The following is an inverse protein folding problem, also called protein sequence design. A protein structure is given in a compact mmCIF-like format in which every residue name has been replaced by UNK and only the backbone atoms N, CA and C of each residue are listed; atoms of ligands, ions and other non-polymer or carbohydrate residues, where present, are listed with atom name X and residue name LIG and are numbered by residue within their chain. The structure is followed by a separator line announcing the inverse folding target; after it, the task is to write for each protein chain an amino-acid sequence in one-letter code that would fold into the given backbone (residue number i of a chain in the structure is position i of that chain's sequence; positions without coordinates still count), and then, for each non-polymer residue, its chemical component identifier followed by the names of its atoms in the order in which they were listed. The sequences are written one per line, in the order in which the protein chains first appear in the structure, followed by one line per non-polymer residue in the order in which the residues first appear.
data_IF_659026022077
#
_entry.id   IF_659026022077
#
_cell.length_a   1.000
_cell.length_b   1.000
_cell.length_c   1.000
_cell.angle_alpha   90.00
_cell.angle_beta   90.00
_cell.angle_gamma   90.00
#
_symmetry.space_group_name_H-M   'P 1'
#
loop_
_entity.id
_entity.type
_entity.pdbx_description
1 polymer ?
2 branched ?
3 water ?
#
# COMPACT_ATOMS: atom_id res chain seq x y z
N UNK A 4 -5.62 -19.05 21.96
CA UNK A 4 -4.30 -19.32 22.56
C UNK A 4 -3.80 -18.17 23.51
N UNK A 5 -3.19 -18.52 24.65
CA UNK A 5 -2.69 -17.46 25.56
C UNK A 5 -1.39 -16.92 25.02
N UNK A 6 -1.29 -15.57 24.87
CA UNK A 6 0.04 -15.08 24.49
C UNK A 6 0.99 -15.39 25.63
N UNK A 7 2.22 -15.66 25.29
CA UNK A 7 3.26 -16.00 26.26
C UNK A 7 4.29 -14.88 26.27
N UNK A 8 4.31 -14.24 27.42
CA UNK A 8 5.13 -13.05 27.56
C UNK A 8 6.64 -13.30 27.40
N UNK A 9 7.06 -14.53 27.79
CA UNK A 9 8.46 -14.81 27.79
C UNK A 9 8.88 -15.60 26.52
N UNK A 10 8.00 -15.57 25.50
CA UNK A 10 8.37 -16.10 24.17
C UNK A 10 8.13 -15.05 23.09
N UNK A 11 9.20 -14.61 22.44
CA UNK A 11 9.08 -13.70 21.29
C UNK A 11 8.15 -14.25 20.27
N UNK A 12 7.35 -13.36 19.69
CA UNK A 12 6.48 -13.80 18.58
C UNK A 12 7.37 -14.18 17.37
N UNK A 13 8.45 -13.47 17.12
CA UNK A 13 9.44 -13.86 16.12
C UNK A 13 10.88 -13.70 16.64
N UNK A 14 11.72 -14.67 16.36
CA UNK A 14 13.14 -14.51 16.71
C UNK A 14 14.04 -14.02 15.62
N UNK A 15 13.50 -13.91 14.40
CA UNK A 15 14.33 -13.65 13.26
C UNK A 15 14.21 -12.29 12.57
N UNK A 16 13.19 -11.53 12.99
CA UNK A 16 12.87 -10.21 12.42
C UNK A 16 12.33 -9.24 13.50
N UNK A 17 12.50 -7.98 13.16
CA UNK A 17 11.96 -6.86 13.95
C UNK A 17 10.43 -6.79 13.81
N UNK A 18 9.68 -6.78 14.91
CA UNK A 18 8.21 -6.81 14.78
C UNK A 18 7.57 -5.50 15.31
N UNK A 19 8.38 -4.56 15.72
CA UNK A 19 7.87 -3.25 16.17
C UNK A 19 8.91 -2.23 15.81
N UNK A 20 8.50 -1.09 15.25
CA UNK A 20 9.44 -0.07 14.91
C UNK A 20 9.91 0.72 16.17
N UNK A 21 10.94 1.58 16.03
CA UNK A 21 11.39 2.33 17.23
C UNK A 21 10.40 3.38 17.67
N UNK A 22 9.35 3.64 16.90
CA UNK A 22 8.25 4.55 17.38
C UNK A 22 7.03 3.75 17.76
N UNK A 23 7.18 2.45 18.02
CA UNK A 23 6.16 1.57 18.57
C UNK A 23 5.02 1.29 17.61
N UNK A 24 5.34 1.28 16.33
CA UNK A 24 4.33 0.82 15.37
C UNK A 24 4.61 -0.69 15.07
N UNK A 25 3.60 -1.51 15.08
CA UNK A 25 3.80 -2.93 14.69
C UNK A 25 4.32 -3.06 13.28
N UNK A 26 5.26 -3.99 13.06
CA UNK A 26 5.66 -4.46 11.71
C UNK A 26 5.01 -5.78 11.53
N UNK A 27 4.12 -5.87 10.52
CA UNK A 27 3.19 -6.99 10.42
C UNK A 27 3.78 -8.16 9.60
N UNK A 28 4.06 -9.21 10.38
CA UNK A 28 4.54 -10.50 9.85
C UNK A 28 3.64 -11.59 10.32
N UNK A 29 3.62 -12.74 9.60
CA UNK A 29 2.88 -13.91 10.13
C UNK A 29 3.50 -14.37 11.51
N UNK A 30 2.62 -14.68 12.43
CA UNK A 30 3.06 -15.04 13.77
C UNK A 30 2.93 -13.89 14.72
N UNK A 31 2.66 -12.70 14.23
CA UNK A 31 2.54 -11.58 15.15
C UNK A 31 1.11 -11.28 15.49
N UNK A 32 0.12 -11.82 14.79
CA UNK A 32 -1.31 -11.49 15.07
C UNK A 32 -2.17 -12.69 15.12
N UNK A 33 -3.21 -12.58 15.88
CA UNK A 33 -4.34 -13.53 15.95
C UNK A 33 -5.43 -12.90 15.12
N UNK A 34 -5.64 -13.47 13.94
CA UNK A 34 -6.66 -12.89 13.02
C UNK A 34 -8.10 -12.99 13.59
N UNK A 35 -8.40 -13.99 14.46
CA UNK A 35 -9.74 -14.03 14.96
C UNK A 35 -10.07 -12.85 15.89
N UNK A 36 -9.06 -12.44 16.68
CA UNK A 36 -9.27 -11.29 17.58
C UNK A 36 -9.47 -10.04 16.71
N UNK A 37 -8.55 -9.89 15.71
CA UNK A 37 -8.64 -8.69 14.86
C UNK A 37 -9.94 -8.66 14.05
N UNK A 38 -10.34 -9.81 13.48
CA UNK A 38 -11.56 -9.83 12.73
C UNK A 38 -12.73 -9.38 13.57
N UNK A 39 -12.80 -9.87 14.81
CA UNK A 39 -13.88 -9.40 15.68
C UNK A 39 -13.91 -7.91 15.94
N UNK A 40 -12.72 -7.36 16.22
CA UNK A 40 -12.60 -5.93 16.54
C UNK A 40 -13.12 -5.15 15.33
N UNK A 41 -12.64 -5.50 14.14
CA UNK A 41 -13.05 -4.72 12.98
C UNK A 41 -14.48 -4.93 12.54
N UNK A 42 -15.00 -6.15 12.67
CA UNK A 42 -16.43 -6.41 12.36
C UNK A 42 -17.32 -5.64 13.33
N UNK A 43 -16.88 -5.51 14.58
CA UNK A 43 -17.76 -4.73 15.57
C UNK A 43 -17.94 -3.30 15.12
N UNK A 44 -17.01 -2.72 14.33
CA UNK A 44 -17.16 -1.35 13.81
C UNK A 44 -17.75 -1.34 12.35
N UNK A 45 -18.16 -2.51 11.82
CA UNK A 45 -18.68 -2.64 10.46
C UNK A 45 -17.72 -1.95 9.47
N UNK A 46 -16.47 -2.31 9.58
CA UNK A 46 -15.40 -1.66 8.81
C UNK A 46 -15.54 -1.88 7.33
N UNK A 47 -15.40 -0.76 6.58
CA UNK A 47 -15.45 -0.84 5.16
C UNK A 47 -14.10 -0.39 4.60
N UNK A 48 -13.56 -1.19 3.68
CA UNK A 48 -12.22 -0.93 3.12
C UNK A 48 -12.38 -0.62 1.63
N UNK A 49 -11.85 0.54 1.21
CA UNK A 49 -11.80 0.91 -0.23
C UNK A 49 -10.45 0.50 -0.76
N UNK A 50 -10.41 -0.18 -1.88
CA UNK A 50 -9.18 -0.57 -2.57
C UNK A 50 -9.09 0.14 -3.86
N UNK A 51 -8.06 0.96 -4.02
CA UNK A 51 -7.88 1.69 -5.29
C UNK A 51 -6.84 1.04 -6.13
N UNK A 52 -7.05 0.97 -7.46
CA UNK A 52 -6.06 0.38 -8.34
C UNK A 52 -6.16 1.12 -9.66
N UNK A 53 -5.00 1.42 -10.22
CA UNK A 53 -4.91 2.03 -11.58
C UNK A 53 -4.62 0.97 -12.63
N UNK A 54 -5.40 0.95 -13.70
CA UNK A 54 -5.11 0.01 -14.79
C UNK A 54 -5.19 0.75 -16.11
N UNK A 55 -4.04 1.15 -16.61
CA UNK A 55 -3.91 2.13 -17.72
C UNK A 55 -3.28 1.40 -18.90
N UNK A 56 -3.80 1.71 -20.10
CA UNK A 56 -3.24 1.11 -21.31
C UNK A 56 -3.17 -0.44 -21.18
N UNK A 57 -2.05 -1.10 -21.46
CA UNK A 57 -2.05 -2.58 -21.57
C UNK A 57 -2.20 -3.25 -20.20
N UNK A 58 -2.10 -2.42 -19.16
CA UNK A 58 -2.21 -2.96 -17.77
C UNK A 58 -3.63 -3.35 -17.41
N UNK A 59 -4.61 -2.97 -18.23
CA UNK A 59 -5.97 -3.44 -17.99
C UNK A 59 -6.00 -5.02 -18.06
N UNK A 60 -5.07 -5.66 -18.78
CA UNK A 60 -5.04 -7.11 -18.90
C UNK A 60 -4.81 -7.80 -17.56
N UNK A 61 -4.29 -7.06 -16.59
CA UNK A 61 -3.98 -7.63 -15.27
C UNK A 61 -5.19 -7.62 -14.33
N UNK A 62 -6.26 -6.96 -14.72
CA UNK A 62 -7.34 -6.76 -13.74
C UNK A 62 -8.05 -8.06 -13.42
N UNK A 63 -8.19 -8.99 -14.37
CA UNK A 63 -8.98 -10.19 -14.15
C UNK A 63 -8.36 -11.01 -12.98
N UNK A 64 -7.07 -11.30 -13.09
CA UNK A 64 -6.42 -12.13 -12.04
C UNK A 64 -6.38 -11.31 -10.71
N UNK A 65 -6.13 -10.01 -10.81
CA UNK A 65 -6.04 -9.17 -9.62
C UNK A 65 -7.36 -9.28 -8.86
N UNK A 66 -8.48 -9.06 -9.55
CA UNK A 66 -9.79 -9.10 -8.85
C UNK A 66 -10.16 -10.50 -8.37
N UNK A 67 -9.97 -11.52 -9.21
CA UNK A 67 -10.29 -12.90 -8.85
C UNK A 67 -9.56 -13.30 -7.58
N UNK A 68 -8.28 -12.95 -7.54
CA UNK A 68 -7.52 -13.31 -6.37
C UNK A 68 -7.80 -12.42 -5.15
N UNK A 69 -8.12 -11.14 -5.38
CA UNK A 69 -8.58 -10.28 -4.24
C UNK A 69 -9.83 -10.86 -3.64
N UNK A 70 -10.71 -11.45 -4.47
CA UNK A 70 -11.93 -12.03 -3.89
C UNK A 70 -11.60 -13.25 -3.03
N UNK A 71 -10.54 -14.00 -3.33
CA UNK A 71 -10.16 -15.16 -2.50
C UNK A 71 -9.44 -14.76 -1.23
N UNK A 72 -8.74 -13.60 -1.20
CA UNK A 72 -7.77 -13.33 -0.12
C UNK A 72 -7.82 -11.99 0.56
N UNK A 73 -8.44 -10.98 -0.09
CA UNK A 73 -8.42 -9.64 0.47
C UNK A 73 -9.65 -9.31 1.31
N UNK A 74 -9.45 -9.15 2.60
CA UNK A 74 -10.51 -8.67 3.51
C UNK A 74 -11.76 -9.52 3.42
N UNK A 75 -11.63 -10.84 3.21
CA UNK A 75 -12.82 -11.68 3.15
C UNK A 75 -13.54 -11.61 4.50
N UNK A 76 -14.83 -11.38 4.37
CA UNK A 76 -15.75 -11.20 5.46
C UNK A 76 -16.05 -9.84 5.95
N UNK A 77 -15.29 -8.87 5.36
CA UNK A 77 -15.49 -7.47 5.64
C UNK A 77 -16.07 -6.79 4.40
N UNK A 78 -16.54 -5.53 4.61
CA UNK A 78 -17.11 -4.75 3.49
C UNK A 78 -15.96 -4.23 2.63
N UNK A 79 -16.02 -4.41 1.34
CA UNK A 79 -14.91 -3.97 0.43
C UNK A 79 -15.56 -3.25 -0.75
N UNK A 80 -14.92 -2.14 -1.10
CA UNK A 80 -15.36 -1.41 -2.34
C UNK A 80 -14.10 -1.24 -3.17
N UNK A 81 -14.12 -1.81 -4.36
CA UNK A 81 -13.00 -1.61 -5.25
C UNK A 81 -13.22 -0.37 -6.10
N UNK A 82 -12.15 0.42 -6.30
CA UNK A 82 -12.31 1.61 -7.19
C UNK A 82 -11.23 1.41 -8.22
N UNK A 83 -11.63 1.10 -9.47
CA UNK A 83 -10.71 0.83 -10.60
C UNK A 83 -10.57 2.08 -11.42
N UNK A 84 -9.40 2.66 -11.43
CA UNK A 84 -9.15 3.87 -12.23
C UNK A 84 -8.58 3.43 -13.56
N UNK A 85 -9.27 3.73 -14.69
CA UNK A 85 -8.78 3.20 -15.94
C UNK A 85 -9.11 4.15 -17.11
N UNK A 86 -8.28 4.07 -18.14
CA UNK A 86 -8.58 4.79 -19.38
C UNK A 86 -9.45 3.93 -20.27
N UNK A 87 -9.73 2.67 -19.93
CA UNK A 87 -10.53 1.78 -20.76
C UNK A 87 -11.68 1.15 -19.92
N UNK A 88 -12.66 1.99 -19.53
CA UNK A 88 -13.68 1.54 -18.60
C UNK A 88 -14.47 0.33 -19.11
N UNK A 89 -14.75 0.29 -20.39
CA UNK A 89 -15.37 -0.83 -21.00
C UNK A 89 -14.59 -2.13 -21.04
N UNK A 90 -13.26 -2.12 -20.78
CA UNK A 90 -12.37 -3.29 -20.73
C UNK A 90 -12.17 -3.96 -19.29
N UNK A 91 -12.87 -3.39 -18.32
CA UNK A 91 -12.84 -3.96 -16.92
C UNK A 91 -13.61 -5.29 -16.94
N UNK A 92 -13.01 -6.39 -16.55
CA UNK A 92 -13.65 -7.69 -16.62
C UNK A 92 -14.75 -7.78 -15.60
N UNK A 93 -15.78 -8.56 -15.94
CA UNK A 93 -16.95 -8.69 -15.08
C UNK A 93 -16.76 -9.83 -14.07
N UNK A 94 -16.07 -9.56 -12.99
CA UNK A 94 -15.74 -10.59 -12.00
C UNK A 94 -16.84 -10.60 -10.94
N UNK A 95 -17.22 -11.83 -10.64
CA UNK A 95 -18.29 -12.05 -9.64
C UNK A 95 -17.73 -11.87 -8.23
N UNK A 96 -18.44 -11.06 -7.44
CA UNK A 96 -17.94 -10.67 -6.13
C UNK A 96 -18.76 -11.33 -5.03
N UNK A 97 -18.12 -11.52 -3.87
CA UNK A 97 -18.78 -12.07 -2.69
C UNK A 97 -19.71 -11.03 -2.10
N UNK A 98 -20.55 -11.44 -1.15
CA UNK A 98 -21.49 -10.50 -0.57
C UNK A 98 -20.78 -9.38 0.22
N UNK A 99 -21.38 -8.17 0.18
CA UNK A 99 -20.79 -7.06 0.91
C UNK A 99 -19.63 -6.40 0.16
N UNK A 100 -19.44 -6.73 -1.13
CA UNK A 100 -18.26 -6.27 -1.92
C UNK A 100 -18.84 -5.68 -3.19
N UNK A 101 -18.29 -4.52 -3.54
CA UNK A 101 -18.76 -3.80 -4.77
C UNK A 101 -17.59 -3.24 -5.52
N UNK A 102 -17.84 -2.94 -6.82
CA UNK A 102 -16.76 -2.35 -7.64
C UNK A 102 -17.28 -1.21 -8.44
N UNK A 103 -16.53 -0.12 -8.45
CA UNK A 103 -16.83 1.12 -9.25
C UNK A 103 -15.68 1.33 -10.17
N UNK A 104 -16.01 1.78 -11.39
CA UNK A 104 -15.05 2.11 -12.43
C UNK A 104 -14.97 3.61 -12.55
N UNK A 105 -13.78 4.15 -12.44
CA UNK A 105 -13.57 5.61 -12.52
C UNK A 105 -12.69 5.86 -13.70
N UNK A 106 -13.17 6.59 -14.72
CA UNK A 106 -12.39 6.82 -15.91
C UNK A 106 -11.39 7.95 -15.70
N UNK A 107 -10.17 7.66 -16.15
CA UNK A 107 -9.05 8.64 -16.16
C UNK A 107 -8.95 9.25 -17.55
N UNK A 108 -8.70 10.55 -17.54
CA UNK A 108 -8.60 11.39 -18.75
C UNK A 108 -7.15 11.59 -19.10
N UNK A 113 4.27 13.82 -19.70
CA UNK A 113 4.62 12.63 -18.93
C UNK A 113 4.74 12.94 -17.42
N UNK A 114 5.00 14.21 -17.05
CA UNK A 114 5.04 14.53 -15.63
C UNK A 114 3.64 14.52 -15.02
N UNK A 115 2.61 14.81 -15.81
CA UNK A 115 1.21 14.74 -15.39
C UNK A 115 0.85 13.26 -15.13
N UNK A 116 1.40 12.37 -15.96
CA UNK A 116 1.20 10.94 -15.79
C UNK A 116 1.86 10.53 -14.48
N UNK A 117 3.04 11.06 -14.24
CA UNK A 117 3.77 10.73 -13.00
C UNK A 117 2.96 11.22 -11.78
N UNK A 118 2.34 12.38 -11.88
CA UNK A 118 1.56 12.90 -10.73
C UNK A 118 0.18 12.27 -10.64
N UNK A 119 -0.22 11.48 -11.64
CA UNK A 119 -1.60 11.04 -11.72
C UNK A 119 -2.11 10.28 -10.47
N UNK A 120 -1.31 9.31 -10.00
CA UNK A 120 -1.84 8.49 -8.92
C UNK A 120 -2.14 9.36 -7.69
N UNK A 121 -1.15 10.16 -7.25
CA UNK A 121 -1.44 11.01 -6.07
C UNK A 121 -2.49 12.06 -6.30
N UNK A 122 -2.53 12.68 -7.47
CA UNK A 122 -3.50 13.72 -7.76
C UNK A 122 -4.90 13.11 -7.75
N UNK A 123 -5.06 11.97 -8.42
CA UNK A 123 -6.37 11.37 -8.53
C UNK A 123 -6.84 10.74 -7.24
N UNK A 124 -5.94 10.11 -6.50
CA UNK A 124 -6.39 9.61 -5.20
C UNK A 124 -6.74 10.73 -4.25
N UNK A 125 -5.96 11.82 -4.30
CA UNK A 125 -6.31 12.99 -3.50
C UNK A 125 -7.69 13.55 -3.81
N UNK A 126 -7.97 13.72 -5.12
CA UNK A 126 -9.33 14.35 -5.49
C UNK A 126 -10.42 13.36 -5.00
N UNK A 127 -10.21 12.06 -5.29
CA UNK A 127 -11.21 11.08 -4.98
C UNK A 127 -11.44 10.88 -3.49
N UNK A 128 -10.37 10.97 -2.70
CA UNK A 128 -10.43 10.71 -1.28
C UNK A 128 -11.21 11.79 -0.54
N UNK A 129 -11.39 12.93 -1.24
CA UNK A 129 -12.15 14.04 -0.62
C UNK A 129 -13.60 14.04 -0.99
N UNK A 130 -14.01 13.14 -1.86
CA UNK A 130 -15.36 13.02 -2.43
C UNK A 130 -15.96 11.76 -1.84
N UNK A 131 -16.10 10.82 -2.82
CA UNK A 131 -16.84 9.51 -2.78
C UNK A 131 -16.44 8.82 -1.51
N UNK A 132 -15.15 8.45 -1.57
CA UNK A 132 -14.42 7.70 -0.61
C UNK A 132 -14.78 8.10 0.78
N UNK A 133 -14.75 9.42 0.96
CA UNK A 133 -14.84 10.04 2.26
C UNK A 133 -16.16 9.69 2.98
N UNK A 134 -17.21 9.33 2.20
CA UNK A 134 -18.50 8.88 2.72
C UNK A 134 -18.52 7.34 2.76
N UNK A 135 -17.86 6.78 1.75
CA UNK A 135 -18.14 5.40 1.38
C UNK A 135 -17.33 4.35 2.19
N UNK A 136 -16.27 4.78 2.88
CA UNK A 136 -15.28 3.86 3.46
C UNK A 136 -14.63 4.39 4.76
N UNK A 137 -14.06 3.46 5.57
CA UNK A 137 -13.28 3.78 6.70
C UNK A 137 -11.76 3.88 6.41
N UNK A 138 -11.29 2.97 5.57
CA UNK A 138 -9.88 2.95 5.20
C UNK A 138 -9.77 2.87 3.70
N UNK A 139 -8.69 3.48 3.17
CA UNK A 139 -8.36 3.36 1.77
C UNK A 139 -7.01 2.69 1.67
N UNK A 140 -6.86 1.81 0.68
CA UNK A 140 -5.61 1.11 0.38
C UNK A 140 -5.35 1.26 -1.07
N UNK A 141 -4.11 1.61 -1.42
CA UNK A 141 -3.68 1.81 -2.80
C UNK A 141 -2.67 0.73 -3.17
N UNK A 142 -2.99 -0.05 -4.20
CA UNK A 142 -2.07 -1.08 -4.72
C UNK A 142 -1.93 -1.04 -6.18
N UNK A 143 -0.88 -1.68 -6.68
CA UNK A 143 -0.75 -1.80 -8.12
C UNK A 143 -1.47 -3.02 -8.69
N UNK A 144 -1.80 -2.94 -10.00
CA UNK A 144 -2.66 -3.94 -10.64
C UNK A 144 -1.90 -5.20 -11.16
N UNK A 145 -0.59 -5.02 -11.45
CA UNK A 145 0.20 -6.07 -12.03
C UNK A 145 0.70 -7.06 -10.94
N UNK A 146 -0.26 -7.58 -10.18
CA UNK A 146 -0.04 -8.32 -8.95
C UNK A 146 -1.11 -9.36 -8.79
N UNK A 147 -0.91 -10.32 -7.91
CA UNK A 147 -1.95 -11.28 -7.54
C UNK A 147 -1.87 -11.55 -6.04
N UNK A 148 -3.03 -11.77 -5.42
CA UNK A 148 -3.06 -12.26 -4.05
C UNK A 148 -2.90 -13.76 -4.05
N UNK A 149 -1.97 -14.21 -3.25
CA UNK A 149 -1.77 -15.67 -3.03
C UNK A 149 -2.08 -16.16 -1.64
N UNK A 150 -2.28 -15.23 -0.67
CA UNK A 150 -2.53 -15.66 0.65
C UNK A 150 -3.29 -14.47 1.33
N UNK A 151 -3.65 -14.69 2.58
CA UNK A 151 -4.47 -13.72 3.33
C UNK A 151 -3.85 -12.32 3.40
N UNK A 152 -4.68 -11.32 3.02
CA UNK A 152 -4.34 -9.90 3.27
C UNK A 152 -5.61 -9.39 3.89
N UNK A 153 -5.55 -9.10 5.21
CA UNK A 153 -6.77 -8.74 5.95
C UNK A 153 -6.56 -7.57 6.90
N UNK A 154 -7.46 -7.56 7.88
CA UNK A 154 -7.60 -6.34 8.70
C UNK A 154 -6.41 -6.07 9.61
N UNK A 155 -5.48 -7.04 9.71
CA UNK A 155 -4.18 -6.79 10.39
C UNK A 155 -3.45 -5.58 9.82
N UNK A 156 -3.70 -5.23 8.54
CA UNK A 156 -3.00 -4.10 7.96
C UNK A 156 -3.59 -2.77 8.34
N UNK A 157 -4.85 -2.79 8.84
CA UNK A 157 -5.55 -1.50 8.95
C UNK A 157 -5.15 -0.72 10.21
N UNK A 158 -5.07 0.60 10.01
CA UNK A 158 -4.44 1.50 10.98
C UNK A 158 -4.59 2.92 10.36
N UNK A 159 -4.35 3.95 11.17
CA UNK A 159 -4.42 5.29 10.54
C UNK A 159 -3.50 5.51 9.34
N UNK A 160 -2.26 4.97 9.37
CA UNK A 160 -1.38 5.22 8.24
C UNK A 160 -0.42 4.04 8.12
N UNK A 161 -0.29 3.46 6.93
CA UNK A 161 0.75 2.40 6.80
C UNK A 161 1.47 2.54 5.48
N UNK A 162 2.73 2.08 5.56
CA UNK A 162 3.55 1.84 4.36
C UNK A 162 4.03 0.41 4.41
N UNK A 163 4.66 -0.04 3.31
CA UNK A 163 5.09 -1.47 3.14
C UNK A 163 6.58 -1.44 2.81
N UNK A 164 7.31 -2.26 3.53
CA UNK A 164 8.75 -2.37 3.20
C UNK A 164 8.96 -2.95 1.79
N UNK A 165 9.77 -2.21 1.02
CA UNK A 165 10.13 -2.61 -0.34
C UNK A 165 10.93 -3.94 -0.27
N UNK A 166 10.58 -4.94 -1.09
CA UNK A 166 11.16 -6.29 -0.98
C UNK A 166 12.66 -6.27 -1.40
N UNK A 167 13.12 -5.26 -2.13
CA UNK A 167 14.56 -5.21 -2.54
C UNK A 167 15.43 -4.59 -1.49
N UNK A 168 14.84 -3.96 -0.45
CA UNK A 168 15.62 -3.06 0.40
C UNK A 168 15.51 -3.35 1.90
N UNK A 169 14.74 -4.38 2.30
CA UNK A 169 14.43 -4.55 3.70
C UNK A 169 15.68 -4.91 4.48
N UNK A 170 16.65 -5.52 3.81
CA UNK A 170 17.92 -5.88 4.47
C UNK A 170 19.03 -4.86 4.20
N UNK A 171 18.75 -3.71 3.60
CA UNK A 171 19.77 -2.72 3.25
C UNK A 171 19.99 -1.64 4.29
N UNK A 172 21.23 -1.10 4.37
CA UNK A 172 21.48 0.10 5.16
C UNK A 172 20.91 1.32 4.47
N UNK A 173 20.63 2.36 5.23
CA UNK A 173 19.94 3.54 4.70
C UNK A 173 20.70 4.28 3.60
N UNK A 174 22.04 4.29 3.66
CA UNK A 174 22.81 4.88 2.56
C UNK A 174 22.55 4.25 1.22
N UNK A 175 22.17 2.97 1.23
CA UNK A 175 21.93 2.25 -0.02
C UNK A 175 20.48 2.57 -0.49
N UNK A 176 19.63 3.01 0.45
CA UNK A 176 18.28 3.33 -0.02
C UNK A 176 18.31 4.33 -1.15
N UNK A 177 17.44 4.11 -2.13
CA UNK A 177 17.33 5.00 -3.28
C UNK A 177 16.34 6.15 -3.07
N UNK A 178 16.47 6.83 -1.92
CA UNK A 178 15.77 8.10 -1.71
C UNK A 178 16.20 9.15 -2.75
N UNK A 179 15.35 10.13 -2.95
CA UNK A 179 15.78 11.36 -3.67
C UNK A 179 16.90 12.06 -2.86
N UNK A 180 18.09 12.26 -3.47
CA UNK A 180 19.23 12.84 -2.74
C UNK A 180 19.61 14.29 -3.14
N UNK A 181 18.93 14.86 -4.12
CA UNK A 181 19.19 16.26 -4.53
C UNK A 181 18.41 17.19 -3.65
N UNK A 182 19.09 18.04 -2.88
CA UNK A 182 18.44 19.05 -2.04
C UNK A 182 17.43 19.93 -2.76
N UNK A 183 17.52 20.00 -4.09
CA UNK A 183 16.63 20.82 -4.88
C UNK A 183 15.17 20.27 -4.99
N UNK A 184 15.02 19.00 -4.62
CA UNK A 184 13.70 18.30 -4.69
C UNK A 184 12.98 18.37 -3.35
N UNK A 185 11.67 18.53 -3.42
CA UNK A 185 10.84 18.38 -2.20
C UNK A 185 10.95 16.99 -1.56
N UNK A 186 11.37 15.97 -2.34
CA UNK A 186 11.49 14.58 -1.79
C UNK A 186 12.85 14.33 -1.12
N UNK A 187 13.70 15.38 -1.04
CA UNK A 187 15.05 15.18 -0.56
C UNK A 187 15.12 14.53 0.84
N UNK A 188 15.94 13.49 0.98
CA UNK A 188 16.27 12.89 2.28
C UNK A 188 17.78 12.79 2.37
N UNK A 189 18.35 13.49 3.36
CA UNK A 189 19.79 13.38 3.65
C UNK A 189 20.30 11.97 3.89
N UNK A 190 21.59 11.78 3.66
CA UNK A 190 22.25 10.49 3.68
C UNK A 190 22.23 9.83 5.04
N UNK A 191 22.18 10.65 6.09
CA UNK A 191 22.09 10.12 7.47
C UNK A 191 20.64 9.98 8.07
N UNK A 192 19.64 10.18 7.21
CA UNK A 192 18.23 10.10 7.68
C UNK A 192 17.50 8.98 6.99
N UNK A 193 16.40 8.56 7.62
CA UNK A 193 15.59 7.48 7.04
C UNK A 193 15.43 6.29 7.95
N UNK A 194 14.20 5.77 8.06
CA UNK A 194 13.97 4.59 8.83
C UNK A 194 13.93 3.37 7.98
N UNK A 195 13.13 3.36 6.87
CA UNK A 195 12.97 2.24 5.99
C UNK A 195 12.80 2.79 4.58
N UNK A 196 12.89 1.91 3.59
CA UNK A 196 12.52 2.26 2.21
C UNK A 196 11.14 1.60 1.94
N UNK A 197 10.13 2.47 1.75
CA UNK A 197 8.75 1.91 1.59
C UNK A 197 8.50 1.89 0.06
N UNK A 198 7.70 0.91 -0.37
CA UNK A 198 7.39 0.86 -1.80
C UNK A 198 6.13 1.53 -2.14
N UNK A 199 6.10 2.22 -3.28
CA UNK A 199 4.86 2.92 -3.72
C UNK A 199 3.69 2.03 -4.05
N UNK A 200 3.89 0.72 -4.19
CA UNK A 200 2.90 -0.24 -4.68
C UNK A 200 1.91 -0.74 -3.65
N UNK A 201 2.08 -0.33 -2.37
CA UNK A 201 1.12 -0.76 -1.35
C UNK A 201 1.19 0.23 -0.16
N UNK A 202 0.23 1.19 -0.03
CA UNK A 202 0.20 2.05 1.12
C UNK A 202 -1.28 2.32 1.42
N UNK A 203 -1.57 2.89 2.57
CA UNK A 203 -2.97 3.16 2.88
C UNK A 203 -3.13 3.71 4.28
N UNK A 204 -4.38 3.64 4.75
CA UNK A 204 -4.67 4.22 6.05
C UNK A 204 -6.13 4.58 6.18
N UNK A 205 -6.44 5.36 7.19
CA UNK A 205 -7.81 5.88 7.23
C UNK A 205 -8.05 6.87 6.09
N UNK A 206 -9.30 7.09 5.76
CA UNK A 206 -9.56 8.04 4.63
C UNK A 206 -8.87 9.38 4.98
N UNK A 207 -9.01 9.90 6.18
CA UNK A 207 -8.35 11.17 6.50
C UNK A 207 -6.85 11.14 6.27
N UNK A 208 -6.19 10.08 6.77
CA UNK A 208 -4.73 10.03 6.58
C UNK A 208 -4.31 9.82 5.13
N UNK A 209 -5.11 9.10 4.34
CA UNK A 209 -4.83 9.00 2.91
C UNK A 209 -5.07 10.35 2.23
N UNK A 210 -6.10 11.07 2.61
CA UNK A 210 -6.28 12.46 2.05
C UNK A 210 -5.01 13.23 2.33
N UNK A 211 -4.51 13.18 3.56
CA UNK A 211 -3.36 14.01 3.89
C UNK A 211 -2.11 13.61 3.17
N UNK A 212 -1.84 12.30 3.07
CA UNK A 212 -0.62 11.83 2.39
C UNK A 212 -0.71 12.15 0.93
N UNK A 213 -1.80 11.89 0.26
CA UNK A 213 -1.87 12.16 -1.19
C UNK A 213 -1.84 13.67 -1.52
N UNK A 214 -2.48 14.51 -0.73
CA UNK A 214 -2.39 15.97 -0.93
C UNK A 214 -0.99 16.36 -0.76
N UNK A 215 -0.25 15.88 0.24
CA UNK A 215 1.10 16.36 0.49
C UNK A 215 1.96 15.89 -0.64
N UNK A 216 1.82 14.65 -1.11
CA UNK A 216 2.69 14.19 -2.18
C UNK A 216 2.39 14.89 -3.49
N UNK A 217 1.13 15.06 -3.79
CA UNK A 217 0.74 15.80 -5.03
C UNK A 217 1.27 17.22 -4.99
N UNK A 218 1.09 17.90 -3.86
CA UNK A 218 1.53 19.33 -3.81
C UNK A 218 3.03 19.35 -3.93
N UNK A 219 3.82 18.45 -3.32
CA UNK A 219 5.30 18.35 -3.38
C UNK A 219 5.75 18.12 -4.83
N UNK A 220 5.03 17.28 -5.57
CA UNK A 220 5.44 16.90 -6.92
C UNK A 220 5.19 18.11 -7.80
N UNK A 221 4.17 18.89 -7.45
CA UNK A 221 3.91 20.08 -8.31
C UNK A 221 4.97 21.14 -8.11
N UNK A 222 5.47 21.26 -6.90
CA UNK A 222 6.53 22.22 -6.63
C UNK A 222 7.74 21.77 -7.42
N UNK A 223 8.08 20.48 -7.42
CA UNK A 223 9.23 19.96 -8.16
C UNK A 223 9.05 20.22 -9.66
N UNK A 224 7.83 20.00 -10.19
CA UNK A 224 7.55 20.23 -11.63
C UNK A 224 7.85 21.74 -11.94
N UNK A 225 7.35 22.63 -11.10
CA UNK A 225 7.61 24.08 -11.31
C UNK A 225 9.11 24.34 -11.39
N UNK A 226 9.88 23.71 -10.53
CA UNK A 226 11.34 23.87 -10.45
C UNK A 226 12.14 23.04 -11.46
N UNK A 227 11.45 22.35 -12.37
CA UNK A 227 12.19 21.52 -13.34
C UNK A 227 12.94 20.31 -12.79
N UNK A 228 12.36 19.66 -11.76
CA UNK A 228 12.99 18.51 -11.20
C UNK A 228 11.93 17.38 -11.14
N UNK A 229 12.40 16.18 -11.43
CA UNK A 229 11.57 14.97 -11.19
C UNK A 229 12.32 14.09 -10.23
N UNK A 230 11.68 13.72 -9.09
CA UNK A 230 12.37 12.89 -8.11
C UNK A 230 12.71 11.51 -8.70
N UNK A 231 13.79 10.94 -8.19
CA UNK A 231 14.42 9.76 -8.79
C UNK A 231 13.42 8.58 -9.03
N UNK A 232 12.50 8.35 -8.06
CA UNK A 232 11.51 7.28 -8.16
C UNK A 232 10.13 7.90 -8.02
N UNK A 233 9.93 9.13 -8.49
CA UNK A 233 8.62 9.66 -8.80
C UNK A 233 7.79 9.68 -7.50
N UNK A 234 6.52 9.27 -7.57
CA UNK A 234 5.74 9.39 -6.31
C UNK A 234 6.25 8.50 -5.16
N UNK A 235 7.03 7.44 -5.44
CA UNK A 235 7.65 6.66 -4.35
C UNK A 235 8.66 7.49 -3.58
N UNK A 236 9.37 8.41 -4.25
CA UNK A 236 10.33 9.21 -3.54
C UNK A 236 9.59 10.14 -2.57
N UNK A 237 8.47 10.73 -3.02
CA UNK A 237 7.60 11.60 -2.18
C UNK A 237 6.91 10.83 -1.05
N UNK A 238 6.51 9.60 -1.37
CA UNK A 238 5.95 8.71 -0.31
C UNK A 238 6.95 8.51 0.77
N UNK A 239 8.24 8.24 0.41
CA UNK A 239 9.23 8.01 1.45
C UNK A 239 9.56 9.28 2.26
N UNK A 240 9.55 10.46 1.63
CA UNK A 240 9.76 11.69 2.40
C UNK A 240 8.59 11.96 3.35
N UNK A 241 7.39 11.67 2.87
CA UNK A 241 6.22 11.85 3.71
C UNK A 241 6.24 10.92 4.93
N UNK A 242 6.57 9.66 4.71
CA UNK A 242 6.55 8.70 5.78
C UNK A 242 7.74 8.83 6.71
N UNK A 243 8.80 9.51 6.28
CA UNK A 243 9.87 9.87 7.17
C UNK A 243 9.40 10.92 8.17
N UNK A 244 8.65 11.92 7.71
CA UNK A 244 8.19 13.03 8.59
C UNK A 244 6.90 12.70 9.36
N UNK A 245 6.08 11.80 8.78
CA UNK A 245 4.82 11.42 9.37
C UNK A 245 4.85 9.89 9.52
N UNK A 246 5.28 9.41 10.67
CA UNK A 246 5.65 8.03 10.75
C UNK A 246 4.45 7.12 10.72
N UNK A 247 4.51 6.02 9.96
CA UNK A 247 3.30 5.19 9.84
C UNK A 247 3.00 4.48 11.16
N UNK A 248 1.71 4.23 11.39
CA UNK A 248 1.26 3.55 12.64
C UNK A 248 1.30 2.05 12.52
N UNK A 249 1.43 1.51 11.30
CA UNK A 249 1.86 0.10 11.11
C UNK A 249 2.77 0.10 9.91
N UNK A 250 3.66 -0.90 9.86
CA UNK A 250 4.49 -1.12 8.65
C UNK A 250 4.25 -2.55 8.24
N UNK A 251 3.93 -2.74 6.97
CA UNK A 251 3.74 -4.11 6.47
C UNK A 251 5.11 -4.69 6.05
N UNK A 252 5.30 -5.94 6.42
CA UNK A 252 6.53 -6.65 5.97
C UNK A 252 6.46 -6.95 4.50
N UNK A 253 7.56 -7.48 3.91
CA UNK A 253 7.49 -7.77 2.47
C UNK A 253 6.68 -8.99 2.16
N UNK A 254 6.10 -9.70 3.15
CA UNK A 254 5.03 -10.68 2.85
C UNK A 254 3.95 -10.08 1.93
N UNK A 255 3.74 -8.76 2.15
CA UNK A 255 2.67 -8.02 1.51
C UNK A 255 3.02 -7.45 0.18
N UNK A 256 4.31 -7.50 -0.21
CA UNK A 256 4.72 -6.99 -1.52
C UNK A 256 6.00 -7.73 -1.93
N UNK A 257 5.80 -8.73 -2.74
CA UNK A 257 6.95 -9.64 -3.04
C UNK A 257 7.04 -9.87 -4.50
N UNK A 258 8.26 -10.16 -5.00
CA UNK A 258 8.47 -10.65 -6.38
C UNK A 258 9.21 -11.95 -6.30
N UNK A 259 8.53 -13.03 -6.51
CA UNK A 259 9.11 -14.37 -6.28
C UNK A 259 10.10 -14.70 -7.41
N UNK A 260 9.80 -14.28 -8.61
CA UNK A 260 10.77 -14.63 -9.72
C UNK A 260 12.09 -13.92 -9.39
N UNK A 261 12.04 -12.71 -8.89
CA UNK A 261 13.25 -11.96 -8.68
C UNK A 261 13.97 -12.46 -7.41
N UNK A 262 13.23 -12.73 -6.32
CA UNK A 262 13.77 -12.80 -4.98
C UNK A 262 13.55 -14.17 -4.28
N UNK A 263 12.89 -15.12 -4.91
CA UNK A 263 12.72 -16.46 -4.35
C UNK A 263 11.79 -16.48 -3.13
N UNK A 264 12.07 -17.32 -2.17
CA UNK A 264 11.17 -17.50 -1.00
C UNK A 264 12.10 -17.62 0.21
N UNK A 265 12.58 -16.48 0.74
CA UNK A 265 13.58 -16.51 1.85
C UNK A 265 12.98 -17.11 3.08
N UNK A 266 13.86 -17.55 4.00
CA UNK A 266 13.39 -18.13 5.26
C UNK A 266 12.54 -17.21 6.13
N UNK A 267 12.88 -15.92 6.07
CA UNK A 267 12.09 -14.95 6.85
C UNK A 267 10.63 -14.74 6.38
N UNK A 268 10.26 -15.26 5.21
CA UNK A 268 8.86 -15.08 4.77
C UNK A 268 8.12 -16.33 4.94
N UNK A 269 7.24 -16.40 5.90
CA UNK A 269 6.44 -17.54 6.15
C UNK A 269 5.24 -17.67 5.18
N UNK A 270 4.81 -16.52 4.63
CA UNK A 270 3.75 -16.45 3.67
C UNK A 270 4.15 -15.46 2.61
N UNK A 271 3.77 -15.76 1.36
CA UNK A 271 3.87 -14.75 0.24
C UNK A 271 2.44 -14.37 -0.08
N UNK A 272 2.09 -13.14 0.37
CA UNK A 272 0.65 -12.84 0.32
C UNK A 272 0.21 -12.07 -0.99
N UNK A 273 1.10 -11.25 -1.52
CA UNK A 273 0.66 -10.35 -2.64
C UNK A 273 1.94 -10.19 -3.40
N UNK A 274 1.84 -10.67 -4.64
CA UNK A 274 3.10 -10.85 -5.40
C UNK A 274 3.02 -10.26 -6.81
N UNK A 275 4.17 -9.93 -7.35
CA UNK A 275 4.23 -9.54 -8.75
C UNK A 275 3.87 -10.64 -9.72
N UNK A 276 3.23 -10.27 -10.81
CA UNK A 276 2.92 -11.27 -11.84
C UNK A 276 4.12 -11.25 -12.77
N UNK A 277 4.70 -12.43 -13.04
CA UNK A 277 5.96 -12.46 -13.87
C UNK A 277 5.67 -12.37 -15.35
X LIG B 1 12.92 -1.42 -8.00
X LIG B 1 13.19 -2.76 -7.58
X LIG B 1 11.43 -1.34 -8.33
X LIG B 1 11.20 -2.24 -9.43
X LIG B 1 11.06 0.10 -8.67
X LIG B 1 9.66 0.21 -8.89
X LIG B 1 11.53 1.07 -7.57
X LIG B 1 10.80 0.77 -6.36
X LIG B 1 13.02 0.87 -7.34
X LIG B 1 13.26 -0.51 -6.95
X LIG B 1 13.62 1.73 -6.23
X LIG B 1 15.04 1.51 -6.21
X LIG B 1 14.63 -3.02 -7.47
X LIG B 1 14.93 -4.33 -8.21
X LIG B 1 14.83 -4.15 -9.73
X LIG B 1 15.09 -5.45 -10.49
X LIG B 1 14.68 -5.35 -11.96
X LIG B 1 15.51 -6.30 -12.82
X LIG B 2 9.94 -2.95 -9.38
X LIG B 2 9.79 -3.75 -10.68
X LIG B 2 10.73 -4.96 -10.69
X LIG B 2 10.60 -5.76 -9.39
X LIG B 2 10.84 -4.88 -8.16
X LIG B 2 10.69 -5.66 -6.85
X LIG B 2 10.08 -2.91 -11.82
X LIG B 2 10.47 -5.81 -11.81
X LIG B 2 9.31 -6.37 -9.30
X LIG B 2 9.85 -3.81 -8.19
#
# INVERSE_FOLDING_TARGET
MVYPQPKVLTPSRKDVLVVTPWLAPIVWEGTFNIDILNEQFRLQNTTIGLTVFAIKKYVAFLKLFLETAEKHFMVGHRVHYYVFTDQPAAVPRVTLGTGRQLSVLEVGAYKRWQDVSMRRMEMISDFSERRFLSEVDYLVSVDVDMEFRDHVGVEILTPLFGTLHPSFYGSSREAFTYERRPQSQAYIPKDEGDFYYMGAFFGGSVQEVQRLTRACHQAMMVDQANGIEAVWHDESHLNKYLLRHKPTKVLSPEYLWDQQLLGWPAVLRKLRFTAVPKNHQAVRNPE
BHG C1 O1 C2 O2 C3 O3 C4 O4 C5 O5 C6 O6 C1' C2' C3' C4' C5' C6'
FUC C1 C2 C3 C4 C5 C6 O2 O3 O4 O5
#
